data_IF_318391160431
#
_entry.id   IF_318391160431
#
_cell.length_a   1.000
_cell.length_b   1.000
_cell.length_c   1.000
_cell.angle_alpha   90.00
_cell.angle_beta   90.00
_cell.angle_gamma   90.00
#
_symmetry.space_group_name_H-M   'P 1'
#
loop_
_entity.id
_entity.type
_entity.pdbx_description
1 polymer ?
#
# COMPACT_ATOMS: atom_id res chain seq x y z
N UNK A 1 3.06 9.06 -11.61
CA UNK A 1 2.38 8.97 -10.46
C UNK A 1 2.12 7.41 -9.78
N UNK A 2 2.70 6.01 -10.82
CA UNK A 2 2.56 5.02 -9.91
C UNK A 2 2.38 4.84 -8.31
N UNK A 3 3.62 4.90 -7.89
CA UNK A 3 4.00 4.75 -7.08
C UNK A 3 3.50 5.71 -5.79
N UNK A 4 2.99 7.19 -5.94
CA UNK A 4 2.26 7.46 -4.49
C UNK A 4 0.90 7.25 -4.33
N UNK A 5 0.26 7.02 -5.99
CA UNK A 5 -1.12 6.41 -5.88
C UNK A 5 -0.90 4.53 -5.01
N UNK A 6 0.28 3.68 -5.50
CA UNK A 6 0.36 2.65 -4.86
C UNK A 6 0.52 2.57 -3.59
N UNK A 7 0.98 3.68 -3.08
CA UNK A 7 1.73 4.40 -1.25
C UNK A 7 0.00 4.39 -1.08
N UNK A 8 -0.73 5.67 -1.63
CA UNK A 8 -2.27 5.93 -0.39
C UNK A 8 -3.04 4.26 -0.52
N UNK A 9 -3.02 3.79 -1.55
CA UNK A 9 -3.86 2.47 -1.68
C UNK A 9 -3.42 1.90 -0.54
N UNK A 10 -2.04 1.27 0.12
CA UNK A 10 -1.05 0.85 1.23
C UNK A 10 -1.39 1.49 2.57
N UNK A 11 -1.82 2.55 2.83
CA UNK A 11 -1.95 3.69 4.00
C UNK A 11 -3.43 3.53 4.11
N UNK A 12 -4.15 3.82 2.92
CA UNK A 12 -5.64 3.85 2.96
C UNK A 12 -6.12 2.21 3.85
N UNK A 13 -5.57 1.23 2.61
CA UNK A 13 -5.84 -0.53 3.33
C UNK A 13 -5.57 -0.46 4.87
N UNK A 14 -4.00 0.10 5.42
CA UNK A 14 -3.63 0.28 6.90
C UNK A 14 -4.74 0.80 7.66
N UNK A 15 -5.30 2.11 7.23
CA UNK A 15 -6.45 2.81 8.21
C UNK A 15 -7.90 2.07 8.56
N UNK A 16 -8.28 0.54 7.60
CA UNK A 16 -8.93 0.04 7.74
C UNK A 16 -8.81 -0.98 8.65
N UNK A 17 -7.69 -1.27 9.36
CA UNK A 17 -7.31 -1.90 10.27
C UNK A 17 -7.48 -3.37 10.04
N UNK A 18 -7.01 -3.98 8.79
CA UNK A 18 -8.00 -5.38 8.33
C UNK A 18 -7.21 -5.88 7.39
N UNK A 19 -6.22 -7.19 8.13
CA UNK A 19 -5.46 -8.37 7.12
C UNK A 19 -5.91 -8.87 6.14
N UNK A 20 -7.53 -8.59 5.95
CA UNK A 20 -8.24 -9.28 4.99
C UNK A 20 -8.35 -7.98 3.79
N UNK A 21 -8.89 -6.76 4.01
CA UNK A 21 -8.52 -5.53 2.89
C UNK A 21 -7.44 -5.54 2.57
N UNK A 22 -6.03 -5.63 3.47
CA UNK A 22 -5.17 -5.55 3.23
C UNK A 22 -4.64 -6.30 1.82
N UNK A 23 -5.19 -7.35 1.99
CA UNK A 23 -5.06 -8.95 1.06
C UNK A 23 -5.56 -8.67 -0.16
N UNK A 24 -7.17 -8.41 -0.05
CA UNK A 24 -7.41 -8.05 -1.14
C UNK A 24 -7.48 -7.04 -2.09
N UNK A 25 -6.74 -5.78 -1.41
CA UNK A 25 -6.24 -4.68 -1.99
C UNK A 25 -4.67 -5.08 -2.73
N UNK A 26 -4.04 -5.78 -2.12
CA UNK A 26 -2.81 -6.74 -3.09
C UNK A 26 -2.92 -7.51 -4.03
N UNK A 27 -4.18 -8.57 -3.85
CA UNK A 27 -4.51 -9.42 -4.99
C UNK A 27 -5.38 -8.43 -6.24
N UNK A 28 -6.02 -7.42 -5.76
CA UNK A 28 -6.24 -6.63 -6.41
C UNK A 28 -5.44 -6.11 -7.58
N UNK A 29 -4.82 -5.62 -6.85
CA UNK A 29 -3.15 -4.67 -7.51
C UNK A 29 -2.73 -5.83 -8.68
N UNK A 30 -2.62 -7.47 -8.56
CA UNK A 30 -2.24 -7.51 -9.24
C UNK A 30 -2.99 -8.60 -10.23
N UNK A 31 -4.27 -8.93 -9.88
CA UNK A 31 -5.33 -8.78 -11.25
C UNK A 31 -4.97 -7.38 -12.08
N UNK A 32 -5.53 -6.23 -11.25
CA UNK A 32 -5.18 -5.14 -12.51
C UNK A 32 -4.08 -5.43 -13.56
N UNK A 33 -3.18 -5.91 -13.21
CA UNK A 33 -1.88 -5.78 -14.18
C UNK A 33 -1.89 -7.00 -15.04
N UNK A 34 -2.62 -8.38 -14.38
CA UNK A 34 -2.92 -9.27 -15.01
C UNK A 34 -4.50 -9.66 -16.55
N UNK A 35 -4.86 -8.53 -15.82
CA UNK A 35 -6.44 -8.32 -16.63
C UNK A 35 -5.60 -7.14 -17.59
N UNK A 36 -4.76 -6.34 -17.44
CA UNK A 36 -4.35 -5.77 -18.83
C UNK A 36 -3.38 -6.62 -19.54
N UNK A 37 -2.54 -7.41 -19.26
CA UNK A 37 -1.94 -7.94 -20.04
C UNK A 37 -2.57 -9.19 -20.80
N UNK A 38 -3.98 -9.18 -20.88
CA UNK A 38 -5.56 -10.41 -21.44
C UNK A 38 -5.52 -9.21 -22.22
N UNK A 39 -6.53 -7.96 -21.86
CA UNK A 39 -6.78 -7.08 -22.47
C UNK A 39 -5.91 -6.24 -23.67
N UNK A 40 -5.51 -5.41 -22.95
CA UNK A 40 -4.37 -4.86 -23.63
C UNK A 40 -3.23 -4.88 -24.94
N UNK A 41 -3.65 -4.62 -26.08
CA UNK A 41 -2.85 -4.87 -27.72
C UNK A 41 -1.56 -4.90 -27.50
N UNK A 42 -1.35 -4.30 -26.15
CA UNK A 42 0.05 -3.34 -25.75
C UNK A 42 1.38 -4.35 -24.84
N UNK A 43 2.59 -4.12 -24.51
CA UNK A 43 3.18 -4.87 -23.41
C UNK A 43 2.89 -3.93 -22.47
N UNK A 44 2.91 -4.83 -20.93
CA UNK A 44 2.50 -4.72 -19.77
C UNK A 44 3.83 -4.54 -19.21
N UNK A 45 3.98 -3.64 -18.47
CA UNK A 45 5.26 -2.98 -17.48
C UNK A 45 5.31 -2.89 -16.40
N UNK A 46 6.25 -4.31 -16.66
CA UNK A 46 6.68 -5.12 -15.43
C UNK A 46 7.80 -4.20 -14.24
N UNK A 47 8.29 -3.18 -14.64
CA UNK A 47 8.49 -2.19 -13.99
C UNK A 47 7.44 -1.15 -13.44
N UNK A 48 6.29 -0.84 -14.21
CA UNK A 48 5.17 -0.46 -13.38
C UNK A 48 4.80 -1.10 -12.08
N UNK A 49 4.76 -2.75 -12.24
CA UNK A 49 4.02 -3.56 -11.32
C UNK A 49 5.28 -3.66 -10.09
N UNK A 50 6.48 -3.76 -10.41
CA UNK A 50 7.58 -3.38 -9.19
C UNK A 50 7.53 -2.24 -8.22
N UNK A 51 6.80 -1.36 -9.11
CA UNK A 51 6.65 -0.15 -8.31
C UNK A 51 5.51 0.06 -7.37
N UNK A 52 4.34 -0.47 -8.48
CA UNK A 52 3.34 -0.62 -7.23
C UNK A 52 3.49 -1.70 -6.09
N UNK A 53 4.23 -2.52 -6.63
CA UNK A 53 4.01 -3.11 -4.96
C UNK A 53 5.06 -3.03 -4.19
N UNK A 54 6.18 -2.39 -4.74
CA UNK A 54 6.81 -1.35 -3.62
C UNK A 54 6.16 -0.15 -2.90
N UNK A 55 5.22 0.21 -3.63
CA UNK A 55 4.52 1.87 -3.29
C UNK A 55 3.26 1.18 -2.47
N UNK A 56 2.51 0.45 -2.32
CA UNK A 56 1.82 -0.34 -1.53
C UNK A 56 2.05 -0.89 -0.46
N UNK A 57 3.21 -1.56 -0.06
CA UNK A 57 3.80 -1.88 0.62
C UNK A 57 4.71 -0.60 1.82
N UNK A 58 5.37 0.32 0.79
CA UNK A 58 5.60 1.25 1.77
C UNK A 58 4.40 2.26 2.80
N UNK A 59 3.07 2.35 1.93
CA UNK A 59 2.00 2.70 2.69
C UNK A 59 1.56 1.98 3.89
N UNK A 60 1.77 0.92 3.49
CA UNK A 60 1.31 -0.13 4.91
C UNK A 60 2.50 0.62 6.16
N UNK A 61 3.94 0.29 5.41
CA UNK A 61 4.75 0.57 6.73
C UNK A 61 4.87 2.69 7.00
N UNK A 62 4.56 3.21 6.34
CA UNK A 62 3.90 4.13 6.68
C UNK A 62 3.04 4.35 7.62
N UNK A 63 1.91 3.42 7.31
CA UNK A 63 0.88 3.52 8.51
C UNK A 63 1.06 3.05 9.82
N UNK A 64 1.80 1.62 9.52
CA UNK A 64 2.64 1.72 10.95
C UNK A 64 3.71 2.28 11.82
N UNK A 65 4.42 3.04 10.93
CA UNK A 65 5.61 4.08 11.37
C UNK A 65 4.31 5.25 11.96
N UNK A 66 3.20 5.30 11.17
CA UNK A 66 2.59 6.58 12.20
C UNK A 66 2.22 6.14 13.30
N UNK A 67 1.55 4.97 13.26
CA UNK A 67 1.06 4.00 14.51
C UNK A 67 2.06 4.36 15.71
N UNK A 68 3.11 4.12 15.51
CA UNK A 68 4.38 3.40 16.55
C UNK A 68 4.58 5.13 17.32
N UNK A 69 4.96 6.11 16.22
CA UNK A 69 5.66 7.36 16.26
C UNK A 69 4.58 7.58 17.24
N UNK A 70 2.97 7.89 17.14
CA UNK A 70 1.93 8.66 17.60
C UNK A 70 2.00 7.83 19.03
N UNK A 71 1.95 6.31 19.46
CA UNK A 71 2.07 5.42 20.92
C UNK A 71 3.43 6.49 21.52
N UNK A 72 4.47 5.82 20.77
CA UNK A 72 5.95 7.32 21.24
C UNK A 72 5.00 8.06 22.59
N UNK A 73 5.11 9.23 20.75
CA UNK A 73 4.67 10.42 21.49
C UNK A 73 4.04 10.62 22.61
N UNK A 74 2.65 9.64 22.60
CA UNK A 74 1.66 9.48 23.67
C UNK A 74 2.20 8.96 25.14
N UNK A 75 2.89 8.08 25.02
CA UNK A 75 3.89 7.47 26.25
C UNK A 75 4.43 8.90 26.81
N UNK A 76 5.92 9.84 26.23
CA UNK A 76 6.24 10.70 26.73
C UNK A 76 5.43 11.59 27.30
N UNK A 77 4.28 12.09 26.59
CA UNK A 77 3.46 13.24 26.98
C UNK A 77 2.37 13.30 28.18
N UNK A 78 2.34 12.02 28.53
CA UNK A 78 1.26 11.65 29.88
C UNK A 78 2.54 11.06 31.03
N UNK A 79 3.51 11.13 30.72
CA UNK A 79 4.38 10.69 31.86
C UNK A 79 5.27 12.07 32.23
N UNK A 80 5.61 12.98 31.50
CA UNK A 80 6.01 13.85 31.69
C UNK A 80 5.25 15.05 32.52
#
# INVERSE_FOLDING_TARGET
MIILTATTLGLTAGLMRSAGVIAIVAMLIAATFAIAAIVSGGAVSFLALFYTIIGYNAGLLLYLGGLFTTDRLRAVLVHS
#
